data_IF_054522926833
#
_entry.id   IF_054522926833
#
_cell.length_a   1.000
_cell.length_b   1.000
_cell.length_c   1.000
_cell.angle_alpha   90.00
_cell.angle_beta   90.00
_cell.angle_gamma   90.00
#
_symmetry.space_group_name_H-M   'P 1'
#
loop_
_entity.id
_entity.type
_entity.pdbx_description
1 polymer ?
#
# COMPACT_ATOMS: atom_id res chain seq x y z
N UNK A 1 -8.84 -11.22 8.61
CA UNK A 1 -9.14 -10.17 8.73
C UNK A 1 -9.38 -9.09 9.95
N UNK A 2 -8.45 -10.14 11.26
CA UNK A 2 -8.37 -9.76 12.60
C UNK A 2 -7.22 -9.06 13.31
N UNK A 3 -6.72 -8.81 12.38
CA UNK A 3 -4.86 -7.82 12.47
C UNK A 3 -3.98 -8.31 11.61
N UNK A 4 -3.73 -8.52 10.41
CA UNK A 4 -2.79 -8.94 9.58
C UNK A 4 -1.32 -9.69 10.03
N UNK A 5 -2.13 -11.05 11.10
CA UNK A 5 -1.25 -11.31 11.63
C UNK A 5 -0.08 -12.62 10.75
N UNK A 6 -0.23 -12.79 9.63
CA UNK A 6 0.68 -13.18 8.53
C UNK A 6 1.43 -12.56 8.47
N UNK A 7 1.13 -11.18 8.12
CA UNK A 7 1.76 -10.39 7.35
C UNK A 7 3.33 -9.84 8.53
N UNK A 8 2.43 -10.20 9.56
CA UNK A 8 3.26 -9.71 10.89
C UNK A 8 4.48 -10.44 10.88
N UNK A 9 3.45 -11.65 10.91
CA UNK A 9 4.59 -12.90 11.24
C UNK A 9 5.82 -13.03 10.15
N UNK A 10 5.43 -12.72 8.95
CA UNK A 10 6.10 -12.86 7.80
C UNK A 10 7.51 -11.55 7.85
N UNK A 11 6.89 -9.84 7.52
CA UNK A 11 7.99 -9.19 8.25
C UNK A 11 9.14 -9.26 9.77
N UNK A 12 8.73 -9.94 10.59
CA UNK A 12 9.32 -10.64 11.82
C UNK A 12 10.14 -11.26 11.48
N UNK A 13 10.13 -12.56 10.94
CA UNK A 13 10.45 -13.68 10.08
C UNK A 13 11.81 -13.77 9.12
N UNK A 14 11.02 -12.51 8.21
CA UNK A 14 12.63 -12.51 7.42
C UNK A 14 12.56 -10.61 7.22
N UNK A 15 13.01 -9.90 8.49
CA UNK A 15 13.16 -9.19 8.82
C UNK A 15 14.76 -8.60 7.95
N UNK A 16 15.54 -9.80 7.79
CA UNK A 16 16.87 -9.54 7.00
C UNK A 16 16.96 -9.29 5.61
N UNK A 17 15.75 -10.08 4.75
CA UNK A 17 15.10 -10.48 3.14
C UNK A 17 14.56 -8.94 3.19
N UNK A 18 13.87 -8.25 3.89
CA UNK A 18 13.29 -7.16 3.15
C UNK A 18 14.57 -5.91 3.02
N UNK A 19 15.65 -6.42 3.58
CA UNK A 19 16.78 -4.89 2.56
C UNK A 19 16.84 -5.51 1.30
N UNK A 20 16.63 -6.10 0.99
CA UNK A 20 16.68 -7.12 -0.58
C UNK A 20 15.33 -6.52 -1.47
N UNK A 21 13.99 -6.03 -0.50
CA UNK A 21 12.97 -5.73 -0.88
C UNK A 21 12.83 -4.16 -1.41
N UNK A 22 12.65 -4.16 -2.83
CA UNK A 22 12.42 -2.45 -3.80
C UNK A 22 11.35 -2.20 -3.15
N UNK A 23 9.78 -2.74 -3.05
CA UNK A 23 8.23 -2.45 -2.86
C UNK A 23 7.62 -3.47 -2.49
N UNK A 24 7.24 -3.36 -2.05
CA UNK A 24 5.69 -4.56 -1.88
C UNK A 24 4.50 -3.62 -2.66
N UNK A 25 3.72 -4.65 -3.27
CA UNK A 25 3.02 -4.30 -4.29
C UNK A 25 1.50 -5.41 -3.59
N UNK A 26 0.62 -4.64 -2.58
CA UNK A 26 -0.67 -5.01 -2.18
C UNK A 26 -1.65 -4.60 -2.72
N UNK A 27 -2.30 -5.70 -3.15
CA UNK A 27 -3.43 -5.86 -4.27
C UNK A 27 -4.96 -6.56 -2.88
N UNK A 28 -5.41 -5.23 -2.55
CA UNK A 28 -6.33 -5.61 -1.80
C UNK A 28 -7.77 -5.05 -2.14
N UNK A 29 -8.98 -5.64 -2.36
CA UNK A 29 -10.02 -5.17 -2.86
C UNK A 29 -10.32 -4.79 -4.34
N UNK A 30 -9.59 -4.68 -5.29
CA UNK A 30 -9.23 -4.59 -6.47
C UNK A 30 -10.28 -4.64 -7.66
N UNK A 31 -11.24 -5.21 -7.40
CA UNK A 31 -11.93 -6.13 -8.38
C UNK A 31 -13.51 -5.56 -8.54
N UNK A 32 -13.88 -4.24 -8.11
CA UNK A 32 -15.19 -3.93 -7.77
C UNK A 32 -15.68 -3.11 -8.94
N UNK A 33 -17.01 -3.44 -9.67
CA UNK A 33 -17.46 -2.78 -10.69
C UNK A 33 -17.59 -1.17 -9.92
N UNK A 34 -17.14 -0.52 -11.49
CA UNK A 34 -17.87 0.88 -10.69
C UNK A 34 -17.01 1.76 -9.48
N UNK A 35 -16.54 0.64 -8.97
CA UNK A 35 -15.43 1.28 -8.21
C UNK A 35 -14.09 2.17 -8.36
N UNK A 36 -14.33 3.83 -8.30
CA UNK A 36 -13.08 4.69 -8.27
C UNK A 36 -11.50 3.67 -7.80
N UNK A 37 -10.26 3.52 -8.09
CA UNK A 37 -9.14 2.85 -8.10
C UNK A 37 -8.25 3.87 -6.90
N UNK A 38 -7.30 3.95 -5.77
CA UNK A 38 -6.64 4.39 -5.86
C UNK A 38 -5.52 3.37 -4.98
N UNK A 39 -4.32 3.81 -5.18
CA UNK A 39 -2.84 3.25 -4.85
C UNK A 39 -2.72 4.63 -3.51
N UNK A 40 -2.14 3.63 -2.35
CA UNK A 40 -1.79 4.16 -1.20
C UNK A 40 -0.32 4.36 -0.93
N UNK A 41 0.71 5.32 -1.23
CA UNK A 41 1.55 5.49 -0.78
C UNK A 41 2.46 5.71 0.25
N UNK A 42 1.79 5.74 1.35
CA UNK A 42 1.62 5.74 2.53
C UNK A 42 2.77 7.00 3.08
N UNK A 43 2.31 7.98 2.37
CA UNK A 43 3.75 9.21 3.26
C UNK A 43 4.72 9.12 2.27
N UNK A 44 5.65 8.29 1.60
CA UNK A 44 6.32 8.20 0.64
C UNK A 44 6.47 8.71 -0.92
N UNK A 45 6.03 10.38 -0.68
CA UNK A 45 6.04 11.58 -1.48
C UNK A 45 6.98 11.47 -2.81
N UNK A 46 8.19 10.49 -2.84
CA UNK A 46 8.67 10.75 -4.08
C UNK A 46 8.60 9.40 -5.11
N UNK A 47 7.92 8.27 -3.93
CA UNK A 47 7.62 7.22 -4.79
C UNK A 47 5.77 7.60 -5.25
N UNK A 48 5.29 7.98 -4.87
CA UNK A 48 3.51 8.71 -4.89
C UNK A 48 3.80 9.39 -6.39
N UNK A 49 5.22 10.17 -6.22
CA UNK A 49 5.00 11.35 -7.35
C UNK A 49 5.97 10.30 -9.04
N UNK A 50 6.51 9.41 -8.30
CA UNK A 50 6.76 8.39 -9.65
C UNK A 50 5.90 7.73 -9.87
N UNK A 51 4.73 6.91 -9.49
CA UNK A 51 3.56 6.07 -9.50
C UNK A 51 3.02 7.22 -10.49
N UNK A 52 2.56 8.54 -10.12
CA UNK A 52 1.66 9.37 -10.42
C UNK A 52 1.87 9.87 -12.13
N UNK A 53 3.74 9.77 -12.10
CA UNK A 53 3.87 10.12 -13.52
C UNK A 53 3.97 8.80 -14.67
N UNK A 54 4.12 7.76 -14.37
CA UNK A 54 3.81 6.89 -15.15
C UNK A 54 2.71 6.36 -15.52
N UNK A 55 1.33 6.70 -14.51
CA UNK A 55 -0.36 6.96 -14.58
C UNK A 55 -0.28 7.96 -15.68
N UNK A 56 0.20 9.06 -15.34
CA UNK A 56 -0.72 10.20 -15.88
C UNK A 56 -0.95 10.28 -17.71
N UNK A 57 -0.51 8.89 -18.47
CA UNK A 57 -0.20 9.43 -20.17
C UNK A 57 -1.82 8.25 -20.09
N UNK A 58 -1.80 7.06 -19.68
CA UNK A 58 -2.31 5.90 -20.00
C UNK A 58 -3.69 5.63 -18.79
N UNK A 59 -3.77 6.34 -17.47
CA UNK A 59 -4.58 6.23 -16.61
C UNK A 59 -4.73 6.94 -15.65
N UNK A 60 -5.05 8.28 -16.14
CA UNK A 60 -5.00 9.58 -15.35
C UNK A 60 -6.34 9.18 -14.28
N UNK A 61 -7.13 8.79 -14.45
CA UNK A 61 -8.01 8.28 -13.60
C UNK A 61 -8.02 7.57 -12.14
N UNK A 62 -6.38 7.01 -11.89
CA UNK A 62 -6.07 6.40 -11.14
C UNK A 62 -5.77 7.04 -9.93
N UNK A 63 -6.68 7.52 -8.75
CA UNK A 63 -5.96 8.29 -7.79
C UNK A 63 -4.78 7.77 -7.31
N UNK A 64 -3.91 8.42 -6.68
CA UNK A 64 -2.53 8.14 -6.49
C UNK A 64 -2.45 9.11 -5.06
N UNK A 65 -2.34 8.34 -3.62
CA UNK A 65 -2.54 8.70 -2.45
C UNK A 65 -1.54 8.90 -1.58
N UNK A 66 -1.03 10.34 -1.09
CA UNK A 66 -0.17 10.36 -0.03
C UNK A 66 -0.94 9.62 1.19
N UNK A 67 -1.73 9.40 1.41
CA UNK A 67 -2.61 9.11 2.58
C UNK A 67 -1.69 7.47 3.37
N UNK A 68 -1.89 7.41 4.66
CA UNK A 68 -1.03 6.28 5.07
C UNK A 68 -2.43 5.52 5.51
N UNK A 69 -2.25 4.22 5.13
CA UNK A 69 -3.35 3.04 5.33
C UNK A 69 -2.58 1.95 6.38
N UNK A 70 -3.53 1.45 7.47
CA UNK A 70 -2.66 0.89 8.64
C UNK A 70 -3.84 -0.77 8.47
N UNK A 71 -3.80 -0.87 7.34
CA UNK A 71 -5.11 -1.95 7.87
C UNK A 71 -5.21 -2.96 6.46
N UNK A 72 -4.28 -3.10 5.88
CA UNK A 72 -3.94 -3.92 4.75
C UNK A 72 -2.73 -4.67 5.12
N UNK A 73 -1.94 -5.52 4.21
CA UNK A 73 -0.84 -6.64 5.01
C UNK A 73 0.52 -6.18 3.85
N UNK A 74 0.25 -4.54 3.36
CA UNK A 74 1.45 -3.80 3.09
C UNK A 74 2.45 -3.46 4.59
N UNK A 75 1.07 -3.02 5.32
CA UNK A 75 1.80 -2.22 6.30
C UNK A 75 2.87 -2.46 7.44
N UNK A 76 2.77 -3.66 7.98
CA UNK A 76 4.02 -4.20 8.56
C UNK A 76 5.34 -4.62 7.64
N UNK A 77 5.55 -4.46 6.64
CA UNK A 77 6.38 -4.14 5.52
C UNK A 77 7.32 -2.64 5.64
N UNK A 78 5.82 -1.90 5.53
CA UNK A 78 6.02 -0.07 4.97
C UNK A 78 6.75 0.17 6.93
N UNK A 79 6.21 -0.04 8.05
CA UNK A 79 6.55 0.26 9.20
C UNK A 79 8.24 0.29 9.49
N UNK A 80 8.56 -1.15 8.54
CA UNK A 80 10.06 -1.39 8.35
C UNK A 80 10.76 -0.78 6.96
N UNK A 81 10.00 0.11 6.62
CA UNK A 81 10.66 1.27 5.93
C UNK A 81 10.63 0.46 4.19
N UNK A 82 10.03 -0.84 3.81
CA UNK A 82 9.70 -1.12 2.51
C UNK A 82 9.01 0.03 1.80
N UNK A 83 9.44 0.63 0.62
CA UNK A 83 8.09 1.45 0.02
C UNK A 83 7.00 0.51 -0.47
N UNK A 84 5.91 0.87 -0.04
CA UNK A 84 4.50 0.10 -0.27
C UNK A 84 3.34 0.99 -1.02
N UNK A 85 3.34 0.28 -1.54
CA UNK A 85 1.66 0.02 -3.01
C UNK A 85 1.04 -0.79 -2.40
N UNK A 86 -0.43 0.03 -1.95
CA UNK A 86 -1.62 -0.50 -1.67
C UNK A 86 -2.59 0.04 -2.43
N UNK A 87 -3.32 -0.95 -3.23
CA UNK A 87 -4.47 -0.45 -4.28
C UNK A 87 -5.46 -1.29 -3.52
N UNK A 88 -6.68 0.15 -3.64
CA UNK A 88 -8.27 -0.62 -3.90
C UNK A 88 -9.31 0.13 -4.53
N UNK A 89 -10.08 -0.50 -4.67
CA UNK A 89 -11.16 -0.05 -5.09
C UNK A 89 -12.25 0.01 -4.03
N UNK A 90 -12.79 1.10 -4.05
CA UNK A 90 -13.74 2.03 -3.17
C UNK A 90 -14.57 2.76 -3.49
N UNK A 91 -16.25 2.28 -3.26
CA UNK A 91 -16.96 3.36 -2.96
C UNK A 91 -17.87 3.12 -1.84
N UNK A 92 -19.21 3.85 -1.91
CA UNK A 92 -20.50 3.53 -0.94
C UNK A 92 -20.55 2.27 -0.81
N UNK A 93 -20.81 1.38 -2.18
CA UNK A 93 -21.23 0.28 -2.18
C UNK A 93 -20.38 -0.95 -1.87
N UNK A 94 -19.24 -0.97 -2.19
CA UNK A 94 -17.83 -1.56 -1.40
C UNK A 94 -18.28 -1.17 -0.43
N UNK A 95 -18.70 -0.27 0.35
CA UNK A 95 -18.45 -0.33 1.99
C UNK A 95 -19.34 -0.98 2.49
N UNK A 96 -20.33 -0.82 1.69
CA UNK A 96 -21.97 -1.40 2.41
C UNK A 96 -22.06 -2.99 2.84
N UNK A 97 -21.18 -3.64 1.75
CA UNK A 97 -21.31 -4.98 1.18
C UNK A 97 -19.94 -5.92 2.06
N UNK A 98 -18.94 -4.69 2.19
CA UNK A 98 -17.24 -5.76 2.61
C UNK A 98 -17.30 -6.10 3.71
N UNK A 99 -16.86 -7.49 3.70
CA UNK A 99 -17.15 -8.46 5.59
C UNK A 99 -18.70 -8.52 5.81
N UNK A 100 -19.42 -8.59 4.52
CA UNK A 100 -20.59 -8.91 4.83
C UNK A 100 -20.80 -10.08 4.38
N UNK A 101 -22.07 -11.24 4.20
CA UNK A 101 -22.38 -12.10 3.19
C UNK A 101 -22.95 -11.73 2.00
N UNK A 102 -22.88 -10.57 1.64
CA UNK A 102 -23.00 -10.04 -0.10
C UNK A 102 -21.81 -9.28 -0.70
N UNK A 103 -20.94 -9.67 -0.09
CA UNK A 103 -19.44 -10.04 -0.97
C UNK A 103 -19.10 -11.13 -1.10
N UNK A 104 -20.08 -10.85 -2.84
CA UNK A 104 -19.98 -12.33 -3.59
C UNK A 104 -19.67 -12.19 -5.41
N UNK A 105 -18.86 -13.21 -5.93
CA UNK A 105 -18.84 -12.86 -6.90
C UNK A 105 -19.18 -12.09 -7.91
N UNK A 106 -21.13 -12.26 -7.95
CA UNK A 106 -21.89 -11.32 -8.90
C UNK A 106 -21.57 -10.07 -8.71
N UNK A 107 -20.78 -9.28 -7.92
CA UNK A 107 -20.21 -7.94 -7.84
C UNK A 107 -19.19 -7.18 -8.44
N UNK A 108 -18.18 -8.47 -9.09
CA UNK A 108 -16.80 -8.50 -9.67
C UNK A 108 -17.47 -8.44 -11.32
N UNK A 109 -16.20 -7.31 -11.60
CA UNK A 109 -16.71 -6.98 -13.04
C UNK A 109 -15.02 -7.45 -13.70
N UNK A 110 -15.41 -8.07 -14.52
CA UNK A 110 -14.25 -8.72 -15.41
C UNK A 110 -13.71 -7.72 -16.70
N UNK A 111 -14.26 -7.02 -16.96
CA UNK A 111 -13.66 -5.66 -17.39
C UNK A 111 -12.82 -5.03 -16.50
N UNK A 112 -13.81 -4.63 -15.57
CA UNK A 112 -12.65 -3.79 -14.20
C UNK A 112 -11.39 -4.77 -13.88
N UNK A 113 -11.20 -6.09 -13.63
CA UNK A 113 -10.02 -6.97 -13.57
C UNK A 113 -9.42 -6.78 -14.58
N UNK A 114 -9.52 -6.90 -15.87
CA UNK A 114 -8.61 -6.73 -16.73
C UNK A 114 -7.97 -5.45 -16.68
N UNK A 115 -8.83 -4.25 -16.65
CA UNK A 115 -8.36 -2.84 -16.35
C UNK A 115 -7.18 -2.60 -15.64
N UNK A 116 -7.60 -3.31 -14.20
CA UNK A 116 -6.77 -3.49 -12.78
C UNK A 116 -5.28 -3.79 -12.97
N UNK A 117 -5.91 -5.32 -13.68
CA UNK A 117 -4.67 -5.89 -13.69
C UNK A 117 -3.84 -5.63 -15.15
N UNK A 118 -4.09 -4.68 -15.90
CA UNK A 118 -2.86 -3.94 -16.82
C UNK A 118 -2.21 -2.84 -16.10
N UNK A 119 -3.12 -1.76 -15.72
CA UNK A 119 -2.00 -1.01 -14.80
C UNK A 119 -1.19 -1.44 -13.96
N UNK A 120 -1.43 -2.14 -13.16
CA UNK A 120 -0.80 -2.91 -12.17
C UNK A 120 0.45 -3.63 -12.67
N UNK A 121 0.23 -4.35 -14.02
CA UNK A 121 1.13 -5.35 -14.56
C UNK A 121 2.40 -4.12 -14.67
N UNK A 122 1.84 -3.17 -15.79
CA UNK A 122 2.74 -1.93 -16.45
C UNK A 122 3.40 -1.55 -15.10
N UNK A 123 2.97 -0.91 -14.27
CA UNK A 123 3.63 -0.64 -12.92
C UNK A 123 4.82 -1.50 -12.51
N UNK A 124 4.33 -2.59 -12.26
CA UNK A 124 5.34 -3.52 -11.46
C UNK A 124 6.22 -4.05 -12.54
N UNK A 125 6.21 -3.96 -13.70
CA UNK A 125 6.99 -3.96 -14.42
C UNK A 125 7.80 -3.09 -15.16
N UNK A 126 7.39 -1.44 -15.37
CA UNK A 126 8.22 -0.91 -15.76
C UNK A 126 9.39 -0.65 -13.90
N UNK A 127 8.71 -0.90 -12.59
CA UNK A 127 9.33 -0.64 -11.72
C UNK A 127 10.52 -1.64 -11.53
N UNK A 128 10.04 -3.09 -11.94
CA UNK A 128 11.64 -4.11 -11.74
C UNK A 128 12.42 -3.43 -13.02
N UNK A 129 11.98 -3.65 -13.83
CA UNK A 129 12.66 -3.36 -15.12
C UNK A 129 13.48 -1.74 -15.16
N UNK A 130 13.38 -1.08 -13.93
CA UNK A 130 13.89 0.28 -14.01
C UNK A 130 15.40 0.17 -13.46
N UNK A 131 16.14 0.62 -14.15
CA UNK A 131 17.99 1.08 -13.50
C UNK A 131 18.08 1.08 -12.47
N UNK A 132 17.51 2.68 -11.99
CA UNK A 132 17.40 3.50 -11.50
C UNK A 132 15.98 3.83 -11.04
N UNK A 133 15.66 3.57 -9.57
CA UNK A 133 14.33 3.67 -8.69
C UNK A 133 14.89 5.65 -8.34
N UNK A 134 13.90 6.29 -8.54
CA UNK A 134 13.87 7.87 -7.97
C UNK A 134 13.18 7.82 -6.34
N UNK A 135 13.15 6.81 -5.53
CA UNK A 135 12.71 6.30 -4.26
C UNK A 135 13.56 5.44 -3.53
N UNK A 136 13.80 5.36 -2.21
CA UNK A 136 14.65 4.84 -1.79
C UNK A 136 13.64 3.87 -0.19
N UNK A 137 14.47 3.67 0.55
CA UNK A 137 13.58 2.96 1.79
C UNK A 137 13.55 4.29 2.99
N UNK A 138 12.61 4.17 3.54
CA UNK A 138 12.01 4.96 4.51
C UNK A 138 13.30 4.76 5.98
N UNK A 139 13.71 5.61 6.47
CA UNK A 139 14.25 5.26 7.77
C UNK A 139 13.38 4.94 8.81
N UNK A 140 13.48 5.00 10.56
CA UNK A 140 12.44 5.12 11.37
C UNK A 140 12.32 6.57 11.50
N UNK A 141 13.65 7.10 11.48
CA UNK A 141 13.10 8.51 11.73
C UNK A 141 11.88 9.27 11.46
N UNK A 142 12.52 8.61 9.68
CA UNK A 142 11.10 9.87 8.59
C UNK A 142 9.95 8.97 8.82
N UNK A 143 9.76 7.44 9.04
CA UNK A 143 8.35 6.94 9.41
C UNK A 143 7.75 7.61 10.72
N UNK A 144 8.52 7.72 12.07
CA UNK A 144 7.56 8.43 12.66
C UNK A 144 7.27 9.55 12.51
N UNK A 145 7.73 10.29 11.62
CA UNK A 145 7.54 11.60 10.62
C UNK A 145 6.31 11.99 10.08
N UNK A 146 6.47 10.87 9.21
CA UNK A 146 5.55 10.84 8.53
C UNK A 146 4.13 10.09 9.24
N UNK A 147 3.94 9.31 10.46
CA UNK A 147 3.45 9.06 11.36
C UNK A 147 2.80 9.73 12.27
N UNK A 148 3.63 10.99 12.25
CA UNK A 148 2.75 12.39 13.32
C UNK A 148 2.54 13.09 12.39
N UNK A 149 3.05 13.65 10.82
CA UNK A 149 2.22 14.08 10.16
C UNK A 149 0.70 13.80 9.87
N UNK A 150 0.33 12.79 9.54
CA UNK A 150 -0.46 11.71 9.11
C UNK A 150 -1.85 11.68 10.69
N UNK A 151 -1.03 11.72 11.30
CA UNK A 151 -1.90 11.70 13.07
C UNK A 151 -2.27 10.24 13.43
N UNK A 152 -1.40 9.03 12.80
CA UNK A 152 -1.45 7.73 12.88
C UNK A 152 -0.98 6.91 13.93
N UNK A 153 -0.10 7.83 13.96
CA UNK A 153 0.91 8.22 15.59
C UNK A 153 0.10 7.24 16.80
N UNK A 154 -0.90 7.96 16.94
CA UNK A 154 -2.37 7.96 17.99
C UNK A 154 -2.84 6.88 17.83
N UNK A 155 -2.86 6.73 16.67
CA UNK A 155 -3.90 5.12 16.00
C UNK A 155 -2.61 4.09 16.72
N UNK A 156 -1.71 3.89 16.36
CA UNK A 156 -0.67 3.09 16.24
C UNK A 156 -0.88 2.48 18.00
N UNK A 157 -0.33 3.93 19.05
CA UNK A 157 -0.28 3.85 20.10
C UNK A 157 -1.68 3.07 20.67
N UNK A 158 -2.68 3.48 20.67
CA UNK A 158 -3.85 3.14 20.91
C UNK A 158 -4.40 1.91 21.22
N UNK A 159 -3.75 1.02 19.79
CA UNK A 159 -3.99 -0.16 19.29
C UNK A 159 -2.64 -1.00 19.57
N UNK A 160 -1.81 -0.51 20.47
CA UNK A 160 -0.66 -1.04 20.43
C UNK A 160 -0.11 -2.26 19.59
N UNK A 161 0.63 -1.02 17.98
CA UNK A 161 1.05 -1.78 17.09
C UNK A 161 1.94 -0.88 17.14
N UNK A 162 2.46 0.17 17.72
CA UNK A 162 3.86 1.46 17.79
C UNK A 162 4.68 0.24 17.71
N UNK A 163 5.31 0.11 16.32
CA UNK A 163 6.41 -0.82 16.34
C UNK A 163 7.79 0.11 15.71
N UNK A 164 7.69 1.36 15.14
CA UNK A 164 9.01 2.08 15.27
C UNK A 164 10.22 2.12 15.89
N UNK A 165 11.16 1.85 15.56
CA UNK A 165 12.73 1.48 16.37
C UNK A 165 13.12 2.70 16.51
N UNK A 166 13.67 3.17 17.76
CA UNK A 166 14.52 3.60 18.21
C UNK A 166 15.81 3.80 17.27
N UNK A 167 16.34 4.74 16.56
CA UNK A 167 17.42 4.48 15.52
C UNK A 167 18.47 4.10 17.10
N UNK A 168 19.17 3.45 16.36
CA UNK A 168 20.25 2.38 16.88
C UNK A 168 21.33 3.47 17.03
N UNK A 169 21.80 4.83 17.67
CA UNK A 169 23.08 5.40 17.48
C UNK A 169 24.50 4.36 17.26
N UNK A 170 25.10 3.96 16.23
CA UNK A 170 26.61 3.48 16.15
C UNK A 170 27.43 4.57 17.25
#
# INVERSE_FOLDING_TARGET
EIGLFGAYAYAAQHAADLAKVVAIFNLDGIMVDGAPQEIFCNGHTALQSYIQSLLAENWPEIKVSNTVNLYSDHWPLVERGVPGVHTIAWNSFVQMINHTPYDTLDKVSEPSIRRSVAWMSVLAATMANAEDLPFTRLSQSELVKIAAEHGVDKVLRLEKRYHFQPEVTK
#
